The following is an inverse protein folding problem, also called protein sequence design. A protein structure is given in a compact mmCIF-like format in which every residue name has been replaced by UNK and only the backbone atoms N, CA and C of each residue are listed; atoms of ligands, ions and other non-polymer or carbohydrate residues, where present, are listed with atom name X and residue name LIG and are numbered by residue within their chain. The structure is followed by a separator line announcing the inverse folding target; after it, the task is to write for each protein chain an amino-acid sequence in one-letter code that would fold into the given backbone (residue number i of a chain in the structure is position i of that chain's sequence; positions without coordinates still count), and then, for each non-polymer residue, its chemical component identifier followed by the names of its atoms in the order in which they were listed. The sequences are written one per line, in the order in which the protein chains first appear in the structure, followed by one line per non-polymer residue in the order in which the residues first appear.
data_IF_860898381544
#
_entry.id   IF_860898381544
#
_cell.length_a   1.000
_cell.length_b   1.000
_cell.length_c   1.000
_cell.angle_alpha   90.00
_cell.angle_beta   90.00
_cell.angle_gamma   90.00
#
_symmetry.space_group_name_H-M   'P 1'
#
loop_
_entity.id
_entity.type
_entity.pdbx_description
1 polymer ?
#
# COMPACT_ATOMS: atom_id res chain seq x y z
N UNK A 1 3.38 -16.87 7.07
CA UNK A 1 2.54 -15.78 6.69
C UNK A 1 2.78 -14.29 6.14
N UNK A 2 1.97 -14.05 5.69
CA UNK A 2 2.08 -12.57 4.68
C UNK A 2 1.95 -11.45 5.49
N UNK A 3 2.42 -10.25 4.27
CA UNK A 3 2.52 -9.10 5.68
C UNK A 3 1.08 -8.61 4.94
N UNK A 4 0.67 -7.05 6.01
CA UNK A 4 -0.51 -7.04 4.86
C UNK A 4 -0.27 -5.11 5.85
N UNK A 5 0.01 -4.10 4.85
CA UNK A 5 -0.03 -2.56 5.60
C UNK A 5 -0.98 -1.82 4.31
N UNK A 6 -1.43 -1.27 5.16
CA UNK A 6 -2.56 -0.38 4.59
C UNK A 6 -2.64 1.04 5.40
N UNK A 7 -3.93 1.86 4.80
CA UNK A 7 -3.92 3.12 5.39
C UNK A 7 -5.25 3.04 5.84
N UNK A 8 -6.10 3.71 7.08
CA UNK A 8 -6.75 3.69 7.69
C UNK A 8 -7.43 5.26 7.87
N UNK A 9 -8.32 5.19 7.04
CA UNK A 9 -8.97 7.03 7.46
C UNK A 9 -10.94 7.41 7.39
N UNK A 10 -11.32 8.26 8.28
CA UNK A 10 -12.63 8.86 8.38
C UNK A 10 -12.69 9.04 6.85
N UNK A 11 -12.14 9.74 6.13
CA UNK A 11 -12.40 9.77 4.59
C UNK A 11 -11.42 9.34 3.45
N UNK A 12 -12.13 9.06 2.54
CA UNK A 12 -10.98 8.71 1.19
C UNK A 12 -9.89 9.64 1.00
N UNK A 13 -8.98 8.75 0.82
CA UNK A 13 -7.38 9.14 0.45
C UNK A 13 -7.40 8.99 -1.41
N UNK A 14 -6.64 10.45 -1.42
CA UNK A 14 -6.36 10.23 -3.29
C UNK A 14 -5.38 8.90 -3.17
N UNK A 15 -6.04 7.70 -4.25
CA UNK A 15 -4.86 6.73 -4.82
C UNK A 15 -3.65 7.28 -4.99
N UNK A 16 -2.70 6.50 -5.18
CA UNK A 16 -1.10 6.49 -5.84
C UNK A 16 -0.86 5.16 -6.59
N UNK A 17 -0.70 5.78 -7.68
CA UNK A 17 -0.52 4.62 -9.38
C UNK A 17 1.17 4.77 -9.42
N UNK A 18 1.11 3.21 -8.80
CA UNK A 18 2.85 3.15 -9.20
C UNK A 18 3.55 3.46 -10.97
N UNK A 19 4.29 4.80 -11.30
CA UNK A 19 4.11 5.00 -12.21
C UNK A 19 5.31 4.03 -13.32
N UNK A 20 5.74 3.12 -12.83
CA UNK A 20 6.76 2.23 -13.67
C UNK A 20 5.86 1.01 -13.94
N UNK A 21 4.67 0.58 -13.13
CA UNK A 21 4.12 -0.53 -13.48
C UNK A 21 2.76 0.21 -14.38
N UNK A 22 2.73 -1.27 -15.57
CA UNK A 22 2.14 -1.18 -16.72
C UNK A 22 1.37 -2.58 -16.91
N UNK A 23 0.21 -2.28 -16.91
CA UNK A 23 -0.86 -3.62 -16.97
C UNK A 23 -1.55 -3.57 -18.72
N UNK A 24 -1.06 -4.86 -19.33
CA UNK A 24 -1.39 -4.65 -20.62
C UNK A 24 -1.66 -6.16 -20.87
N UNK A 25 -2.39 -6.60 -21.93
CA UNK A 25 -2.54 -8.00 -22.53
C UNK A 25 -1.58 -8.50 -22.90
N UNK A 26 -1.63 -10.17 -22.60
CA UNK A 26 -0.47 -10.76 -23.30
C UNK A 26 -0.10 -10.71 -24.72
N UNK A 27 -1.47 -10.51 -25.63
CA UNK A 27 -1.24 -9.85 -27.05
C UNK A 27 -0.17 -8.52 -27.44
N UNK A 28 -0.16 -7.77 -26.61
CA UNK A 28 0.50 -6.88 -26.06
C UNK A 28 1.86 -6.43 -25.75
N UNK A 29 2.34 -7.88 -24.50
CA UNK A 29 3.52 -8.21 -24.35
C UNK A 29 4.22 -9.03 -25.49
N UNK A 30 3.26 -9.83 -26.45
CA UNK A 30 4.03 -10.71 -27.20
C UNK A 30 4.72 -9.63 -28.70
N UNK A 31 3.68 -8.15 -28.54
CA UNK A 31 4.67 -7.61 -29.76
C UNK A 31 5.36 -6.42 -29.27
N UNK A 32 5.44 -6.39 -27.84
CA UNK A 32 6.90 -5.88 -27.23
C UNK A 32 8.24 -6.99 -26.95
N UNK A 33 8.08 -8.02 -27.52
CA UNK A 33 9.52 -9.24 -27.61
C UNK A 33 9.24 -10.03 -26.21
N UNK A 34 8.16 -10.13 -25.60
CA UNK A 34 8.26 -10.73 -24.61
C UNK A 34 7.44 -12.48 -24.77
N UNK A 35 8.36 -13.34 -24.69
CA UNK A 35 8.03 -14.75 -24.68
C UNK A 35 7.12 -15.63 -23.78
N UNK A 36 6.09 -16.72 -24.15
CA UNK A 36 5.45 -17.16 -23.23
C UNK A 36 5.69 -18.49 -23.78
N UNK A 37 5.60 -19.24 -22.85
CA UNK A 37 5.25 -20.94 -22.83
C UNK A 37 4.48 -21.43 -24.14
N UNK A 38 4.76 -22.03 -24.92
CA UNK A 38 4.05 -22.86 -25.27
C UNK A 38 2.74 -23.63 -25.90
N UNK A 39 2.31 -23.95 -23.91
CA UNK A 39 1.08 -25.16 -23.59
C UNK A 39 0.48 -23.89 -23.13
N UNK A 40 0.75 -22.82 -22.69
CA UNK A 40 0.32 -21.21 -22.49
C UNK A 40 -0.46 -20.79 -23.02
N UNK A 41 0.51 -20.33 -24.56
CA UNK A 41 -0.18 -19.76 -25.48
C UNK A 41 -1.03 -21.28 -26.38
N UNK A 42 -0.81 -22.40 -26.34
CA UNK A 42 -2.11 -23.10 -26.80
C UNK A 42 -2.94 -23.28 -26.26
N UNK A 43 -3.49 -23.41 -25.36
CA UNK A 43 -4.33 -23.37 -23.87
C UNK A 43 -6.02 -22.67 -24.44
N UNK A 44 -6.98 -23.12 -25.18
CA UNK A 44 -8.02 -22.76 -25.58
C UNK A 44 -8.90 -22.16 -24.61
N UNK A 45 -8.90 -22.00 -23.29
CA UNK A 45 -9.19 -21.38 -22.44
C UNK A 45 -8.77 -19.85 -21.51
N UNK A 46 -7.45 -19.72 -22.43
CA UNK A 46 -6.40 -18.49 -21.93
C UNK A 46 -6.63 -17.23 -23.29
N UNK A 47 -7.76 -16.34 -22.93
CA UNK A 47 -7.54 -15.30 -23.65
C UNK A 47 -6.96 -14.19 -23.61
N UNK A 48 -6.04 -14.03 -24.60
CA UNK A 48 -4.51 -13.15 -24.81
C UNK A 48 -4.96 -11.68 -24.84
N UNK A 49 -6.47 -11.37 -25.42
CA UNK A 49 -6.94 -10.11 -25.01
C UNK A 49 -7.30 -9.72 -23.68
N UNK A 50 -8.05 -10.84 -22.99
CA UNK A 50 -8.48 -10.39 -21.31
C UNK A 50 -7.67 -10.47 -20.64
N UNK A 51 -7.13 -11.33 -20.79
CA UNK A 51 -5.59 -11.80 -19.88
C UNK A 51 -4.44 -10.62 -19.36
N UNK A 52 -4.01 -9.80 -18.09
CA UNK A 52 -3.57 -9.14 -17.92
C UNK A 52 -2.09 -9.41 -17.30
N UNK A 53 -1.14 -8.59 -18.01
CA UNK A 53 0.22 -8.65 -17.70
C UNK A 53 0.38 -7.37 -16.83
N UNK A 54 1.19 -8.10 -15.79
CA UNK A 54 2.05 -6.86 -14.86
C UNK A 54 3.21 -6.60 -15.88
N UNK A 55 3.45 -5.55 -16.44
CA UNK A 55 5.01 -5.10 -16.73
C UNK A 55 5.66 -4.18 -15.86
N UNK A 56 6.86 -3.77 -15.32
CA UNK A 56 7.67 -3.80 -14.26
C UNK A 56 9.39 -3.66 -15.18
N UNK A 57 9.96 -2.82 -15.48
CA UNK A 57 11.24 -2.70 -15.42
C UNK A 57 12.70 -3.31 -14.88
N UNK A 58 11.97 -3.24 -13.50
CA UNK A 58 13.26 -3.96 -12.28
C UNK A 58 12.34 -3.89 -11.27
N UNK A 59 12.43 -4.66 -10.38
CA UNK A 59 11.95 -5.06 -8.74
C UNK A 59 12.27 -4.33 -8.15
N UNK A 60 13.22 -3.27 -8.20
CA UNK A 60 13.27 -2.28 -7.32
C UNK A 60 11.59 -1.47 -7.56
N UNK A 61 11.83 -1.05 -8.29
CA UNK A 61 10.79 -0.16 -9.33
C UNK A 61 9.44 -1.00 -8.87
N UNK A 62 9.07 -2.31 -8.80
CA UNK A 62 7.61 -2.86 -8.03
C UNK A 62 7.48 -2.27 -6.67
N UNK A 63 8.41 -1.68 -6.03
CA UNK A 63 8.31 -1.39 -4.29
C UNK A 63 8.26 0.25 -4.17
N UNK A 64 8.10 0.98 -5.20
CA UNK A 64 7.36 2.19 -5.45
C UNK A 64 6.53 2.55 -4.66
N UNK A 65 5.81 3.45 -4.06
CA UNK A 65 4.75 3.59 -3.58
C UNK A 65 3.09 3.54 -4.07
N UNK A 66 2.46 2.81 -4.03
CA UNK A 66 1.48 2.40 -4.63
C UNK A 66 -0.08 2.48 -3.40
N UNK A 67 -1.13 3.35 -3.63
CA UNK A 67 -1.85 3.31 -2.67
C UNK A 67 -3.21 3.49 -3.19
N UNK A 68 -3.82 1.91 -3.34
CA UNK A 68 -5.20 1.48 -3.84
C UNK A 68 -6.57 1.44 -2.82
N UNK A 69 -7.63 2.03 -2.91
CA UNK A 69 -9.02 1.76 -2.36
C UNK A 69 -9.26 0.44 -2.75
N UNK A 70 -9.93 -0.22 -1.55
CA UNK A 70 -9.72 -1.54 -1.26
C UNK A 70 -11.37 -2.43 -1.84
N UNK A 71 -12.27 -1.52 -0.80
CA UNK A 71 -13.69 -1.41 -0.68
C UNK A 71 -14.03 -2.32 0.51
N UNK A 72 -15.23 -3.11 0.27
CA UNK A 72 -15.53 -4.04 0.82
C UNK A 72 -14.60 -5.10 1.23
N UNK A 73 -13.80 -5.61 0.12
CA UNK A 73 -13.25 -6.82 0.79
C UNK A 73 -11.93 -6.65 1.56
N UNK A 74 -11.46 -5.63 1.71
CA UNK A 74 -10.06 -5.24 2.77
C UNK A 74 -10.95 -5.59 4.02
N UNK A 75 -12.33 -5.28 4.59
CA UNK A 75 -12.52 -5.93 5.54
C UNK A 75 -11.73 -6.48 6.57
N UNK A 76 -12.20 -8.15 5.95
CA UNK A 76 -11.31 -9.17 6.20
C UNK A 76 -10.10 -8.78 6.81
N UNK A 77 -9.22 -8.37 6.18
CA UNK A 77 -7.85 -8.36 5.96
C UNK A 77 -7.25 -6.87 7.69
N UNK A 78 -8.44 -6.21 7.33
CA UNK A 78 -8.18 -5.13 8.75
C UNK A 78 -8.72 -5.06 10.00
N UNK A 79 -10.09 -6.02 9.99
CA UNK A 79 -10.45 -6.98 10.82
C UNK A 79 -10.21 -6.97 12.47
N UNK A 80 -10.57 -5.71 13.45
CA UNK A 80 -9.75 -5.80 14.81
C UNK A 80 -8.44 -5.06 15.12
N UNK A 81 -8.41 -4.32 14.11
CA UNK A 81 -7.04 -3.39 13.83
C UNK A 81 -7.81 -2.28 13.79
N UNK A 82 -8.69 -1.94 12.99
CA UNK A 82 -8.68 0.03 12.91
C UNK A 82 -10.57 -0.67 13.00
N UNK A 83 -11.42 0.95 13.34
CA UNK A 83 -13.21 1.20 13.29
C UNK A 83 -13.11 2.03 12.18
N UNK A 84 -12.19 2.47 11.26
CA UNK A 84 -11.93 3.11 10.36
C UNK A 84 -12.76 2.51 9.06
N UNK A 85 -13.84 3.42 8.09
CA UNK A 85 -13.84 2.67 6.80
C UNK A 85 -13.46 3.19 5.64
N UNK A 86 -12.67 3.93 5.75
CA UNK A 86 -12.02 3.98 4.40
C UNK A 86 -10.28 3.12 4.23
N UNK A 87 -10.56 2.08 4.04
CA UNK A 87 -9.21 1.53 3.87
C UNK A 87 -8.65 1.29 2.86
N UNK A 88 -7.48 1.53 2.30
CA UNK A 88 -6.58 1.60 1.25
C UNK A 88 -5.01 0.83 1.46
N UNK A 89 -4.81 0.04 1.10
CA UNK A 89 -3.33 -0.86 0.85
C UNK A 89 -2.44 -0.28 0.17
N UNK A 90 -1.49 -0.39 1.50
CA UNK A 90 -0.14 0.31 1.07
C UNK A 90 0.87 -0.38 0.30
N UNK A 91 1.71 -0.66 -0.51
CA UNK A 91 2.26 -1.31 -1.28
C UNK A 91 3.46 -0.39 -1.49
N UNK A 92 4.56 -0.95 -0.88
CA UNK A 92 5.63 -0.36 -0.96
C UNK A 92 7.02 -1.11 -0.17
N UNK A 93 8.09 -1.13 -0.80
CA UNK A 93 8.98 -1.28 0.71
C UNK A 93 9.78 0.20 1.02
N UNK A 94 10.84 -0.26 2.34
CA UNK A 94 11.10 1.08 2.50
C UNK A 94 12.37 1.35 2.56
N UNK A 95 12.66 2.55 1.93
CA UNK A 95 13.38 3.41 1.39
C UNK A 95 13.50 4.73 1.95
N UNK A 96 14.57 5.40 2.66
CA UNK A 96 14.26 7.21 2.87
C UNK A 96 13.83 7.91 1.69
N UNK A 97 14.11 7.59 0.13
CA UNK A 97 13.07 8.27 -0.54
C UNK A 97 11.81 7.84 -0.56
N UNK A 98 11.51 6.69 -0.72
CA UNK A 98 10.02 6.61 -0.40
C UNK A 98 9.33 6.82 0.97
N UNK A 99 10.02 6.73 2.04
CA UNK A 99 9.39 7.11 2.87
C UNK A 99 9.34 8.72 3.18
N UNK A 100 10.21 9.27 2.21
CA UNK A 100 9.81 10.95 1.91
C UNK A 100 8.80 11.53 0.87
N UNK A 101 8.52 10.35 0.26
CA UNK A 101 7.31 10.44 -0.79
C UNK A 101 5.99 9.97 0.13
N UNK A 102 5.92 9.24 0.99
CA UNK A 102 5.02 8.82 1.73
C UNK A 102 4.80 9.93 2.44
N UNK A 103 5.40 10.67 3.85
CA UNK A 103 5.40 11.82 4.44
C UNK A 103 4.40 12.60 3.73
N UNK A 104 5.37 13.32 2.37
CA UNK A 104 4.39 14.14 1.34
C UNK A 104 3.32 13.94 1.35
N UNK A 105 2.91 12.32 1.05
CA UNK A 105 1.51 12.52 0.81
C UNK A 105 1.02 12.11 1.47
N UNK A 106 1.22 12.41 3.08
CA UNK A 106 0.41 11.89 4.31
C UNK A 106 0.23 13.33 4.48
N UNK A 107 1.15 14.36 4.88
CA UNK A 107 1.15 15.57 4.82
C UNK A 107 -0.09 16.49 3.95
N UNK A 108 0.50 16.03 2.50
CA UNK A 108 -0.51 16.82 1.54
C UNK A 108 -2.42 16.17 2.64
N UNK A 109 -2.39 15.01 2.15
CA UNK A 109 -3.74 14.23 2.72
C UNK A 109 -4.66 14.81 4.51
N UNK A 110 -4.00 15.19 5.35
CA UNK A 110 -4.45 16.08 6.24
C UNK A 110 -4.34 17.20 6.38
N UNK A 111 -3.31 17.97 5.11
CA UNK A 111 -3.37 19.52 4.85
C UNK A 111 -4.79 19.34 4.46
N UNK A 112 -5.04 18.69 3.08
CA UNK A 112 -6.75 18.89 2.62
C UNK A 112 -7.87 18.21 3.72
N UNK A 113 -7.56 18.34 5.04
CA UNK A 113 -8.85 18.68 5.79
C UNK A 113 -9.04 17.00 6.06
N UNK A 114 -8.35 16.02 6.11
CA UNK A 114 -8.17 14.66 6.85
C UNK A 114 -8.21 14.76 8.37
N UNK A 115 -8.43 14.22 9.01
CA UNK A 115 -8.28 14.83 10.73
C UNK A 115 -7.31 13.37 10.85
N UNK A 116 -7.12 12.38 11.07
CA UNK A 116 -6.19 11.30 11.09
C UNK A 116 -6.04 10.49 9.97
N UNK A 117 -4.95 9.96 10.10
CA UNK A 117 -5.21 8.81 8.85
C UNK A 117 -4.09 7.47 10.10
N UNK A 118 -4.75 6.25 10.10
CA UNK A 118 -3.96 4.94 10.26
C UNK A 118 -3.04 4.62 9.79
N UNK A 119 -1.83 4.16 9.59
CA UNK A 119 -1.23 3.72 8.55
C UNK A 119 -0.53 2.81 9.64
N UNK A 120 -1.11 1.12 8.99
CA UNK A 120 -0.64 -0.20 9.47
C UNK A 120 -0.09 -0.63 9.06
N UNK A 121 0.93 -1.69 9.53
CA UNK A 121 2.04 -2.77 9.22
C UNK A 121 1.11 -4.29 10.17
N UNK A 122 0.49 -5.34 9.81
CA UNK A 122 0.11 -6.45 10.40
C UNK A 122 0.91 -7.63 9.58
N UNK A 123 0.26 -8.65 10.30
CA UNK A 123 0.46 -10.01 9.84
C UNK A 123 -1.11 -10.60 8.99
N UNK A 124 -1.45 -11.35 8.37
CA UNK A 124 -2.44 -11.86 8.19
C UNK A 124 -2.80 -13.03 8.60
N UNK A 125 -3.74 -13.36 9.23
CA UNK A 125 -3.81 -14.92 10.11
C UNK A 125 -3.75 -14.59 11.68
N UNK A 126 -3.39 -13.54 12.35
CA UNK A 126 -3.41 -13.28 13.41
C UNK A 126 -3.39 -11.79 14.10
N UNK A 127 -4.51 -11.99 15.02
CA UNK A 127 -4.96 -11.14 15.63
C UNK A 127 -3.99 -10.38 17.10
N UNK A 128 -3.13 -9.93 16.83
CA UNK A 128 -2.31 -9.17 18.36
C UNK A 128 -2.68 -7.90 18.63
N UNK A 129 -2.17 -7.85 19.79
CA UNK A 129 -2.48 -6.41 20.18
C UNK A 129 -0.96 -5.53 19.72
N UNK A 130 -1.86 -5.00 19.10
CA UNK A 130 -0.68 -3.24 18.53
C UNK A 130 0.03 -2.32 18.98
N UNK A 131 0.96 -2.54 18.94
CA UNK A 131 1.62 -0.76 19.05
C UNK A 131 1.46 0.48 18.28
N UNK A 132 0.28 0.74 19.15
CA UNK A 132 0.26 2.60 18.22
C UNK A 132 1.09 3.29 18.38
N UNK A 133 1.26 4.18 18.27
CA UNK A 133 2.00 5.38 18.09
C UNK A 133 1.55 7.07 17.16
N UNK A 134 1.39 7.75 17.92
CA UNK A 134 0.70 9.14 17.75
C UNK A 134 2.07 10.12 16.98
N UNK A 135 1.75 10.44 16.03
CA UNK A 135 2.82 11.90 15.61
C UNK A 135 1.86 12.93 14.93
N UNK A 136 2.07 14.30 15.14
CA UNK A 136 1.67 15.14 14.63
C UNK A 136 1.80 15.48 13.22
N UNK A 137 1.22 15.91 12.47
CA UNK A 137 1.51 16.13 11.12
C UNK A 137 2.35 16.89 10.47
N UNK A 138 2.86 17.99 11.45
CA UNK A 138 3.74 18.80 11.40
C UNK A 138 5.54 18.43 12.16
N UNK A 139 4.98 17.62 12.86
CA UNK A 139 6.20 16.92 13.44
C UNK A 139 6.95 15.23 12.49
N UNK A 140 5.90 14.86 11.35
CA UNK A 140 6.01 13.77 10.87
C UNK A 140 7.20 14.17 9.94
N UNK A 141 8.11 12.52 10.05
CA UNK A 141 9.41 12.15 9.47
C UNK A 141 9.78 11.37 8.58
N UNK A 142 10.61 11.08 8.22
CA UNK A 142 11.23 9.60 7.62
C UNK A 142 11.43 8.48 8.60
N UNK A 143 11.82 9.12 10.17
CA UNK A 143 12.50 8.22 11.03
C UNK A 143 11.01 8.06 11.81
N UNK A 144 9.98 8.14 11.45
CA UNK A 144 8.84 8.11 12.01
C UNK A 144 8.02 6.91 11.52
N UNK A 145 8.50 6.57 10.25
CA UNK A 145 8.41 5.27 9.14
C UNK A 145 9.27 4.44 9.35
N UNK A 146 10.13 4.81 10.16
CA UNK A 146 11.17 3.72 9.75
C UNK A 146 10.94 2.24 10.80
N UNK A 147 9.87 2.64 11.42
CA UNK A 147 9.29 1.40 12.00
C UNK A 147 8.18 0.57 11.44
N UNK A 148 8.40 0.81 10.20
CA UNK A 148 7.32 0.28 8.86
C UNK A 148 8.09 -0.51 8.21
N UNK A 149 9.77 -0.51 8.61
CA UNK A 149 10.68 -0.88 7.90
C UNK A 149 10.42 -2.59 8.59
N UNK A 150 10.29 -3.65 7.30
CA UNK A 150 10.15 -4.81 7.56
C UNK A 150 11.45 -5.70 7.23
N UNK A 151 12.60 -5.07 6.66
CA UNK A 151 13.44 -5.86 6.54
C UNK A 151 14.16 -6.62 8.04
N UNK A 152 13.96 -6.11 8.97
CA UNK A 152 14.16 -7.02 10.14
C UNK A 152 13.44 -7.99 10.33
N UNK A 153 11.94 -8.41 10.13
CA UNK A 153 10.78 -9.10 10.65
C UNK A 153 10.14 -8.40 11.28
N UNK A 154 8.79 -8.43 11.41
CA UNK A 154 7.70 -7.49 12.20
C UNK A 154 7.32 -8.57 12.88
N UNK A 155 7.05 -8.53 14.47
CA UNK A 155 7.10 -9.58 15.37
C UNK A 155 5.68 -9.02 16.55
N UNK A 156 5.21 -8.10 15.72
CA UNK A 156 4.29 -7.67 16.24
C UNK A 156 3.32 -6.57 15.30
N UNK A 157 2.02 -6.58 15.56
CA UNK A 157 1.35 -5.31 14.53
C UNK A 157 1.68 -3.93 14.94
N UNK A 158 1.90 -2.85 14.35
CA UNK A 158 2.24 -1.51 14.45
C UNK A 158 1.01 -1.09 13.81
N UNK A 159 0.95 0.29 14.37
CA UNK A 159 -0.04 1.38 13.83
C UNK A 159 0.82 2.94 14.06
N UNK A 160 0.93 3.43 12.77
CA UNK A 160 1.54 5.07 13.10
C UNK A 160 0.09 5.90 12.76
N UNK A 161 -0.31 6.69 13.86
CA UNK A 161 -1.51 7.07 13.68
C UNK A 161 -1.02 9.03 13.66
N UNK A 162 -0.95 9.37 12.02
CA UNK A 162 -0.60 11.05 11.91
C UNK A 162 -1.64 11.61 11.95
N UNK A 163 -1.58 12.70 12.85
CA UNK A 163 -2.75 13.83 13.13
C UNK A 163 -2.71 14.97 13.13
N UNK A 164 -3.70 15.69 12.45
CA UNK A 164 -3.86 17.07 11.96
C UNK A 164 -3.55 18.08 13.60
N UNK A 165 -3.16 18.74 13.47
CA UNK A 165 -2.99 19.81 14.72
C UNK A 165 -4.24 19.89 15.51
N UNK A 166 -4.30 19.32 16.42
CA UNK A 166 -5.97 18.92 17.37
C UNK A 166 -6.20 20.39 17.76
N UNK A 167 -7.55 20.71 17.09
CA UNK A 167 -8.37 21.38 17.85
C UNK A 167 -8.49 21.20 19.50
N UNK A 168 -8.04 21.47 20.25
CA UNK A 168 -8.07 21.59 21.63
C UNK A 168 -9.79 22.06 21.85
N UNK A 169 -10.63 20.97 21.31
CA UNK A 169 -12.21 21.60 22.26
C UNK A 169 -12.22 21.25 23.64
#
# INVERSE_FOLDING_TARGET
MSMYQFLASEMMLDGVENPYIEIISVNEAIKRGVNFDESLMNNPSFDRDEEKILICDTEEHMDEIEINYVGSDSEKCSEGYTELQNIHELNWCYSEERAQKLVDYLKKQITAGKSAIELWNIWLGETKSAIKKHVKVENLSVSDLELLDVSSGLTTPICLVVESKGDLK
#
